data_IF_840825230500
#
_entry.id   IF_840825230500
#
_cell.length_a   1.000
_cell.length_b   1.000
_cell.length_c   1.000
_cell.angle_alpha   90.00
_cell.angle_beta   90.00
_cell.angle_gamma   90.00
#
_symmetry.space_group_name_H-M   'P 1'
#
loop_
_entity.id
_entity.type
_entity.pdbx_description
1 polymer ?
#
# COMPACT_ATOMS: atom_id res chain seq x y z
N UNK A 1 -18.26 17.39 75.06
CA UNK A 1 -17.72 16.30 73.92
C UNK A 1 -18.65 16.71 73.25
N UNK A 2 -18.59 16.22 71.62
CA UNK A 2 -17.64 16.75 70.86
C UNK A 2 -18.46 17.10 69.64
N UNK A 3 -17.78 18.18 68.97
CA UNK A 3 -17.39 18.94 67.72
C UNK A 3 -18.58 18.09 66.24
N UNK A 4 -18.91 19.45 66.22
CA UNK A 4 -19.30 19.48 64.52
C UNK A 4 -18.34 18.98 63.54
N UNK A 5 -19.09 18.63 62.21
CA UNK A 5 -18.36 18.05 61.02
C UNK A 5 -18.98 18.47 60.08
N UNK A 6 -18.96 19.24 59.02
CA UNK A 6 -19.34 19.87 57.78
C UNK A 6 -18.55 18.68 56.88
N UNK A 7 -19.17 19.12 55.35
CA UNK A 7 -19.15 18.96 54.51
C UNK A 7 -18.89 17.29 53.51
N UNK A 8 -19.06 16.78 52.69
CA UNK A 8 -19.19 17.87 51.23
C UNK A 8 -19.93 16.44 49.92
N UNK A 9 -20.76 17.10 49.38
CA UNK A 9 -21.17 17.08 47.78
C UNK A 9 -19.42 16.85 47.02
N UNK A 10 -19.71 15.56 46.36
CA UNK A 10 -19.06 14.85 45.74
C UNK A 10 -19.33 14.31 44.40
N UNK A 11 -19.79 15.64 43.45
CA UNK A 11 -20.62 15.54 41.96
C UNK A 11 -18.97 15.00 41.18
N UNK A 12 -19.12 13.91 40.81
CA UNK A 12 -17.53 13.22 40.29
C UNK A 12 -18.15 13.89 38.87
N UNK A 13 -17.62 14.78 38.49
CA UNK A 13 -17.67 15.07 37.07
C UNK A 13 -16.02 13.97 36.99
N UNK A 14 -17.08 13.32 35.52
CA UNK A 14 -15.83 12.03 34.84
C UNK A 14 -15.27 13.33 33.66
N UNK A 15 -14.24 13.89 33.87
CA UNK A 15 -13.73 14.29 32.90
C UNK A 15 -13.58 12.94 31.70
N UNK A 16 -14.17 13.38 30.86
CA UNK A 16 -13.72 12.14 29.20
C UNK A 16 -12.36 13.43 28.72
N UNK A 17 -11.52 13.36 29.09
CA UNK A 17 -10.80 14.03 28.29
C UNK A 17 -9.95 13.42 26.84
N UNK A 18 -11.13 12.97 26.28
CA UNK A 18 -10.98 12.64 24.78
C UNK A 18 -9.50 13.30 24.45
N UNK A 19 -8.49 12.50 24.29
CA UNK A 19 -7.30 13.79 23.57
C UNK A 19 -7.94 13.86 22.36
N UNK A 20 -8.17 15.21 22.03
CA UNK A 20 -8.93 15.77 20.37
C UNK A 20 -8.04 14.82 19.88
N UNK A 21 -8.97 13.72 18.92
CA UNK A 21 -7.87 13.66 17.62
C UNK A 21 -6.96 14.41 16.73
N UNK A 22 -5.76 13.95 16.10
CA UNK A 22 -4.91 14.80 15.54
C UNK A 22 -4.90 14.31 13.63
N UNK A 23 -5.86 15.03 12.61
CA UNK A 23 -5.76 14.50 11.57
C UNK A 23 -4.76 14.42 11.00
N UNK A 24 -3.96 15.00 11.34
CA UNK A 24 -2.12 15.09 11.04
C UNK A 24 -1.63 14.30 11.38
N UNK A 25 -2.17 13.76 12.07
CA UNK A 25 -0.60 12.11 12.31
C UNK A 25 -1.37 10.90 11.88
N UNK A 26 -2.88 11.18 11.41
CA UNK A 26 -3.42 10.33 10.28
C UNK A 26 -2.84 10.15 8.86
N UNK A 27 -3.37 11.51 8.46
CA UNK A 27 -2.30 12.07 7.56
C UNK A 27 -1.10 11.65 7.07
N UNK A 28 -0.29 11.87 8.30
CA UNK A 28 1.43 11.40 7.76
C UNK A 28 1.65 9.96 8.19
N UNK A 29 0.80 9.00 8.80
CA UNK A 29 0.56 8.05 8.69
C UNK A 29 0.62 7.48 6.88
N UNK A 30 -0.58 7.97 6.55
CA UNK A 30 -0.93 7.76 4.89
C UNK A 30 0.44 7.75 4.04
N UNK A 31 1.18 8.74 4.08
CA UNK A 31 2.00 9.72 3.56
C UNK A 31 3.26 8.26 3.84
N UNK A 32 3.72 8.08 4.87
CA UNK A 32 4.58 7.67 5.34
C UNK A 32 4.48 6.10 5.23
N UNK A 33 3.21 5.88 4.49
CA UNK A 33 2.79 4.16 4.08
C UNK A 33 2.72 4.03 2.54
N UNK A 34 2.26 5.62 1.84
CA UNK A 34 2.80 6.01 0.58
C UNK A 34 4.13 5.92 -0.07
N UNK A 35 5.02 6.14 0.99
CA UNK A 35 6.22 6.88 0.37
C UNK A 35 6.83 5.40 0.04
N UNK A 36 6.96 4.44 1.40
CA UNK A 36 7.07 2.58 0.84
C UNK A 36 6.54 2.13 -0.06
N UNK A 37 5.11 2.72 -0.46
CA UNK A 37 4.74 1.68 -1.62
C UNK A 37 4.90 2.35 -3.21
N UNK A 38 5.78 3.74 -2.70
CA UNK A 38 6.42 4.26 -4.04
C UNK A 38 7.49 3.72 -4.09
N UNK A 39 8.22 3.00 -3.24
CA UNK A 39 9.78 2.78 -3.30
C UNK A 39 9.72 1.40 -3.44
N UNK A 40 8.50 0.26 -3.35
CA UNK A 40 8.09 -0.88 -3.97
C UNK A 40 7.66 -0.98 -5.33
N UNK A 41 7.07 0.21 -5.77
CA UNK A 41 6.49 0.61 -7.36
C UNK A 41 7.24 0.61 -8.11
N UNK A 42 8.78 1.11 -7.75
CA UNK A 42 10.28 0.67 -8.45
C UNK A 42 11.07 -0.69 -9.05
N UNK A 43 10.28 -1.18 -7.86
CA UNK A 43 10.42 -2.60 -8.02
C UNK A 43 9.24 -3.47 -8.85
N UNK A 44 8.29 -3.65 -8.84
CA UNK A 44 7.25 -3.88 -9.53
C UNK A 44 7.70 -3.15 -11.22
N UNK A 45 7.94 -2.04 -11.07
CA UNK A 45 8.45 -1.24 -12.76
C UNK A 45 9.22 -2.28 -13.55
N UNK A 46 10.36 -2.03 -12.24
CA UNK A 46 12.03 -3.12 -12.92
C UNK A 46 11.34 -4.55 -13.33
N UNK A 47 10.33 -5.21 -12.50
CA UNK A 47 9.90 -6.65 -12.44
C UNK A 47 9.29 -6.35 -14.03
N UNK A 48 8.39 -5.87 -14.23
CA UNK A 48 7.76 -5.76 -15.60
C UNK A 48 8.52 -5.79 -16.97
N UNK A 49 9.58 -3.81 -16.79
CA UNK A 49 10.39 -4.36 -17.74
C UNK A 49 11.23 -5.44 -17.97
N UNK A 50 11.88 -6.08 -16.98
CA UNK A 50 12.59 -7.47 -17.11
C UNK A 50 11.69 -8.73 -17.56
N UNK A 51 10.43 -8.42 -17.50
CA UNK A 51 9.52 -9.42 -18.60
C UNK A 51 9.20 -8.87 -19.51
N UNK A 52 8.65 -8.08 -19.88
CA UNK A 52 8.56 -7.35 -21.13
C UNK A 52 10.20 -7.41 -22.23
N UNK A 53 11.21 -7.67 -21.51
CA UNK A 53 12.54 -7.66 -22.45
C UNK A 53 12.70 -9.30 -22.73
N UNK A 54 12.26 -10.06 -22.01
CA UNK A 54 12.06 -11.93 -22.18
C UNK A 54 11.04 -12.04 -23.12
N UNK A 55 9.89 -11.49 -23.18
CA UNK A 55 8.96 -11.09 -23.99
C UNK A 55 9.08 -10.83 -25.80
N UNK A 56 10.15 -9.98 -25.62
CA UNK A 56 11.04 -9.12 -26.73
C UNK A 56 11.95 -10.15 -27.45
N UNK A 57 12.47 -11.49 -26.23
CA UNK A 57 13.37 -11.77 -26.99
C UNK A 57 13.62 -13.45 -26.40
N UNK A 58 12.23 -13.71 -27.33
CA UNK A 58 12.01 -15.17 -27.14
C UNK A 58 12.55 -16.38 -27.92
N UNK A 59 13.38 -16.01 -29.12
CA UNK A 59 13.88 -16.24 -29.77
C UNK A 59 15.58 -16.93 -28.73
N UNK A 60 16.15 -15.51 -28.88
CA UNK A 60 17.16 -15.58 -27.44
C UNK A 60 17.28 -16.44 -26.39
N UNK A 61 15.84 -16.47 -25.73
CA UNK A 61 15.09 -17.19 -24.79
C UNK A 61 15.35 -19.17 -24.91
N UNK A 62 14.74 -19.31 -25.91
CA UNK A 62 15.16 -20.44 -26.82
C UNK A 62 16.38 -20.81 -26.90
N UNK A 63 17.05 -20.33 -27.30
CA UNK A 63 18.54 -20.50 -27.65
C UNK A 63 19.22 -20.93 -26.48
N UNK A 64 18.88 -20.05 -24.99
CA UNK A 64 19.70 -19.77 -23.68
C UNK A 64 19.05 -21.59 -23.04
N UNK A 65 17.30 -21.49 -23.32
CA UNK A 65 17.01 -22.39 -22.67
C UNK A 65 16.03 -23.68 -23.65
N UNK A 66 16.93 -24.80 -24.03
CA UNK A 66 16.55 -24.98 -25.45
C UNK A 66 15.39 -26.18 -25.32
N UNK A 67 15.19 -26.77 -23.74
CA UNK A 67 14.06 -27.47 -23.39
C UNK A 67 13.14 -26.69 -22.97
N UNK A 68 12.63 -24.92 -23.05
CA UNK A 68 11.72 -24.46 -22.55
C UNK A 68 11.29 -24.30 -23.52
N UNK A 69 9.58 -24.84 -22.84
CA UNK A 69 8.24 -24.51 -23.55
C UNK A 69 7.84 -23.11 -24.00
N UNK A 70 8.12 -22.61 -25.08
CA UNK A 70 8.67 -20.83 -25.12
C UNK A 70 6.75 -20.66 -25.55
N UNK A 71 6.10 -21.58 -25.93
CA UNK A 71 4.55 -21.00 -26.53
C UNK A 71 4.05 -20.79 -24.86
N UNK A 72 3.88 -21.61 -23.93
CA UNK A 72 3.29 -22.06 -22.18
C UNK A 72 4.43 -20.26 -21.71
N UNK A 73 5.68 -20.33 -21.73
CA UNK A 73 6.03 -19.17 -21.09
C UNK A 73 5.86 -17.77 -21.47
N UNK A 74 5.14 -17.49 -22.63
CA UNK A 74 5.31 -16.48 -23.78
C UNK A 74 3.40 -16.21 -22.70
N UNK A 75 2.55 -17.06 -22.79
CA UNK A 75 1.36 -16.91 -22.02
C UNK A 75 1.63 -16.43 -20.62
N UNK A 76 2.59 -17.24 -19.72
CA UNK A 76 2.69 -16.82 -18.29
C UNK A 76 3.31 -15.73 -18.56
N UNK A 77 3.90 -15.19 -18.79
CA UNK A 77 5.13 -13.60 -18.83
C UNK A 77 3.66 -13.12 -19.09
N UNK A 78 2.97 -13.24 -20.30
CA UNK A 78 1.77 -11.83 -20.56
C UNK A 78 1.06 -11.55 -19.25
N UNK A 79 0.68 -12.96 -18.48
CA UNK A 79 -0.35 -12.88 -17.38
C UNK A 79 0.43 -12.21 -16.45
N UNK A 80 1.71 -12.56 -16.15
CA UNK A 80 2.76 -11.24 -15.37
C UNK A 80 2.65 -10.12 -15.24
N UNK A 81 3.00 -9.22 -16.37
CA UNK A 81 3.08 -8.24 -16.59
C UNK A 81 1.28 -7.40 -16.81
N UNK A 82 0.44 -8.36 -17.38
CA UNK A 82 -1.09 -7.78 -17.16
C UNK A 82 -1.07 -7.50 -15.23
N UNK A 83 -0.53 -8.31 -14.41
CA UNK A 83 -0.16 -8.59 -12.93
C UNK A 83 0.02 -7.13 -12.30
N UNK A 84 1.07 -7.11 -13.00
CA UNK A 84 2.14 -5.91 -12.52
C UNK A 84 1.49 -4.64 -12.82
N UNK A 85 1.05 -4.73 -14.24
CA UNK A 85 0.27 -3.43 -14.34
C UNK A 85 -0.97 -3.05 -14.02
N UNK A 86 -1.78 -4.54 -13.82
CA UNK A 86 -3.21 -4.12 -12.55
C UNK A 86 -2.38 -3.72 -11.37
N UNK A 87 -1.61 -3.50 -10.51
CA UNK A 87 -1.28 -3.34 -9.69
C UNK A 87 -0.70 -2.07 -9.54
N UNK A 88 0.03 -1.35 -10.90
CA UNK A 88 0.28 -0.05 -10.88
C UNK A 88 -1.12 0.86 -11.26
N UNK A 89 -1.79 0.53 -11.86
CA UNK A 89 -3.43 1.01 -11.93
C UNK A 89 -3.74 1.25 -10.98
N UNK A 90 -3.94 0.16 -9.94
CA UNK A 90 -4.43 0.83 -8.16
C UNK A 90 -3.96 2.00 -7.60
N UNK A 91 -2.32 1.66 -7.70
CA UNK A 91 -1.60 2.83 -7.07
C UNK A 91 -2.18 4.24 -7.86
N UNK A 92 -1.89 4.36 -8.89
CA UNK A 92 -2.63 6.00 -9.75
C UNK A 92 -3.59 5.96 -9.86
N UNK A 93 -4.53 5.20 -9.27
CA UNK A 93 -6.04 5.61 -9.39
C UNK A 93 -6.35 5.98 -7.82
N UNK A 94 -5.44 5.26 -7.34
CA UNK A 94 -5.40 5.94 -5.21
C UNK A 94 -4.58 7.46 -5.40
N UNK A 95 -4.08 7.74 -6.43
CA UNK A 95 -3.12 8.70 -5.89
C UNK A 95 -3.87 9.92 -6.80
N UNK A 96 -4.79 9.87 -7.55
CA UNK A 96 -5.46 10.72 -7.99
C UNK A 96 -6.90 10.94 -7.59
N UNK A 97 -7.60 10.56 -6.63
CA UNK A 97 -8.64 10.32 -6.13
C UNK A 97 -8.06 10.76 -4.23
N UNK A 98 -6.54 10.78 -3.47
CA UNK A 98 -6.25 11.05 -2.72
C UNK A 98 -6.45 12.65 -2.41
N UNK A 99 -6.90 13.18 -1.58
CA UNK A 99 -7.03 14.45 -1.12
C UNK A 99 -6.39 14.54 -0.14
N UNK A 100 -5.08 15.20 -0.10
CA UNK A 100 -4.17 15.52 0.85
C UNK A 100 -4.41 16.83 2.12
N UNK A 101 -5.47 17.72 1.52
CA UNK A 101 -5.62 18.74 1.78
C UNK A 101 -7.47 18.92 2.05
N UNK A 102 -7.45 18.82 3.40
CA UNK A 102 -9.20 18.60 3.50
C UNK A 102 -9.99 19.95 4.06
N UNK A 103 -9.42 21.19 3.86
CA UNK A 103 -10.12 22.35 4.47
C UNK A 103 -11.21 23.08 4.78
N UNK A 104 -12.11 22.15 4.08
CA UNK A 104 -13.86 22.20 4.75
C UNK A 104 -14.52 20.80 5.62
N UNK A 105 -13.18 20.08 6.29
CA UNK A 105 -14.01 18.82 6.86
C UNK A 105 -13.57 19.67 8.46
N UNK A 106 -14.67 18.99 9.14
CA UNK A 106 -13.88 18.85 10.39
C UNK A 106 -12.62 18.03 11.18
N UNK A 107 -12.33 18.09 12.16
CA UNK A 107 -10.69 17.63 12.27
C UNK A 107 -11.33 15.87 12.89
N UNK A 108 -12.75 15.71 13.45
CA UNK A 108 -12.88 13.83 13.33
C UNK A 108 -13.29 13.41 11.58
N UNK A 109 -13.65 14.49 11.08
CA UNK A 109 -14.44 14.02 9.61
C UNK A 109 -13.34 13.65 8.86
N UNK A 110 -11.59 14.53 9.27
CA UNK A 110 -11.05 14.37 8.14
C UNK A 110 -9.62 13.09 8.97
N UNK A 111 -9.92 13.01 9.92
CA UNK A 111 -9.09 11.81 10.53
C UNK A 111 -10.29 10.36 10.44
N UNK A 112 -11.62 10.41 10.56
CA UNK A 112 -11.82 9.14 9.67
C UNK A 112 -11.48 9.03 8.33
N UNK A 113 -11.74 10.25 7.19
CA UNK A 113 -11.20 10.05 6.21
C UNK A 113 -9.63 9.28 5.78
N UNK A 114 -8.43 9.85 6.33
CA UNK A 114 -7.25 9.56 6.44
C UNK A 114 -7.33 7.92 6.90
N UNK A 115 -7.44 7.56 8.07
CA UNK A 115 -7.56 6.47 8.62
C UNK A 115 -8.62 5.10 7.13
N UNK A 116 -9.58 5.63 6.33
CA UNK A 116 -10.28 4.88 5.07
C UNK A 116 -9.14 4.92 4.62
N UNK A 117 -7.87 5.84 4.47
CA UNK A 117 -7.09 6.45 2.99
C UNK A 117 -6.26 5.15 3.42
N UNK A 118 -5.71 5.34 4.83
CA UNK A 118 -4.67 3.99 5.13
C UNK A 118 -4.67 2.66 5.12
N UNK A 119 -6.49 2.20 5.37
CA UNK A 119 -6.86 0.60 5.00
C UNK A 119 -6.86 0.58 3.85
N UNK A 120 -6.83 1.63 2.56
CA UNK A 120 -6.70 1.28 0.84
C UNK A 120 -5.20 1.36 0.87
N UNK A 121 -4.68 1.82 1.56
CA UNK A 121 -3.03 2.04 0.84
C UNK A 121 -2.32 0.73 1.11
N UNK A 122 -3.21 0.45 2.29
CA UNK A 122 -1.93 -0.96 3.02
C UNK A 122 -2.52 -2.30 1.94
N UNK A 123 -3.91 -1.90 1.53
CA UNK A 123 -3.70 -3.04 0.49
C UNK A 123 -3.09 -3.19 -0.62
N UNK A 124 -2.65 -2.27 -1.09
CA UNK A 124 -1.55 -1.98 -2.36
C UNK A 124 -0.53 -2.26 -1.96
N UNK A 125 -0.27 -2.11 -0.48
CA UNK A 125 1.28 -2.32 -0.35
C UNK A 125 1.22 -3.83 0.04
N UNK A 126 0.54 -4.58 0.34
CA UNK A 126 0.10 -6.17 0.69
C UNK A 126 0.19 -6.82 -1.12
N UNK A 127 -0.57 -6.39 -1.73
CA UNK A 127 -0.64 -5.99 -3.36
C UNK A 127 0.89 -6.26 -3.46
N UNK A 128 1.39 -5.70 -3.75
CA UNK A 128 2.94 -5.09 -4.13
C UNK A 128 3.85 -5.87 -3.70
N UNK A 129 3.84 -5.88 -2.38
CA UNK A 129 4.59 -7.31 -1.94
C UNK A 129 4.59 -8.34 -2.50
N UNK A 130 3.01 -9.19 -2.97
CA UNK A 130 3.27 -10.11 -3.36
C UNK A 130 3.24 -10.54 -4.81
N UNK A 131 2.92 -9.45 -5.33
CA UNK A 131 3.97 -9.71 -7.03
C UNK A 131 4.95 -9.33 -7.32
N UNK A 132 5.72 -8.70 -6.38
CA UNK A 132 6.93 -8.43 -5.96
C UNK A 132 7.98 -10.02 -5.73
N UNK A 133 7.19 -10.70 -4.64
CA UNK A 133 7.43 -12.24 -4.43
C UNK A 133 7.47 -12.52 -5.31
N UNK A 134 6.67 -12.86 -6.38
CA UNK A 134 5.79 -13.70 -7.57
C UNK A 134 6.27 -13.48 -8.79
N UNK A 135 6.82 -11.98 -8.87
CA UNK A 135 7.82 -11.54 -10.27
C UNK A 135 9.03 -12.29 -9.70
N UNK A 136 10.11 -11.84 -8.75
CA UNK A 136 11.48 -12.25 -8.34
C UNK A 136 11.56 -13.54 -8.41
N UNK A 137 10.33 -14.43 -7.69
CA UNK A 137 10.74 -15.60 -7.85
C UNK A 137 10.66 -16.27 -9.56
N UNK A 138 9.95 -15.63 -10.30
CA UNK A 138 9.94 -16.38 -11.77
C UNK A 138 10.95 -15.95 -12.24
N UNK A 139 11.23 -14.64 -12.38
CA UNK A 139 12.97 -14.19 -12.74
C UNK A 139 13.99 -14.58 -12.27
N UNK A 140 13.99 -15.14 -11.28
CA UNK A 140 14.88 -16.31 -10.60
C UNK A 140 14.91 -17.36 -11.86
N UNK A 141 14.08 -18.01 -12.66
CA UNK A 141 14.39 -18.75 -13.26
C UNK A 141 14.69 -18.69 -14.52
N UNK A 142 15.18 -17.27 -14.74
CA UNK A 142 15.87 -17.01 -16.01
C UNK A 142 17.38 -16.44 -15.85
N UNK A 143 17.67 -16.01 -13.92
CA UNK A 143 19.07 -15.56 -13.97
C UNK A 143 19.76 -16.38 -14.25
N UNK A 144 21.59 -16.30 -14.74
CA UNK A 144 22.70 -16.76 -14.60
C UNK A 144 23.10 -17.03 -13.11
#
# INVERSE_FOLDING_TARGET
MKKLIIAASIVGIMFSCSQPVDYKAERDQVMKTHDLVMADHGIVVKNQMAIDSLLQNLGALKQRFPTLDIAREKVLMEEKVARLKAAEELMNDWMHQFEPDIEQKSNEEAAAYFKAENIKINRIDSLYKAEISASNSYLSAFRE
#
